data_IF_010260143714
#
_entry.id   IF_010260143714
#
_cell.length_a   1.000
_cell.length_b   1.000
_cell.length_c   1.000
_cell.angle_alpha   90.00
_cell.angle_beta   90.00
_cell.angle_gamma   90.00
#
_symmetry.space_group_name_H-M   'P 1'
#
loop_
_entity.id
_entity.type
_entity.pdbx_description
1 polymer ?
#
# COMPACT_ATOMS: atom_id res chain seq x y z
N UNK A 1 -38.24 -7.15 16.63
CA UNK A 1 -37.07 -8.08 16.73
C UNK A 1 -36.65 -8.44 15.23
N UNK A 2 -36.97 -8.67 14.37
CA UNK A 2 -36.72 -9.10 12.75
C UNK A 2 -35.79 -8.10 12.18
N UNK A 3 -36.46 -6.59 12.44
CA UNK A 3 -35.81 -5.88 11.62
C UNK A 3 -34.16 -5.48 11.86
N UNK A 4 -33.45 -5.30 12.99
CA UNK A 4 -32.49 -5.41 13.41
C UNK A 4 -31.30 -6.71 12.91
N UNK A 5 -32.07 -7.46 12.51
CA UNK A 5 -31.35 -8.83 11.25
C UNK A 5 -30.67 -8.57 10.11
N UNK A 6 -32.11 -7.60 9.66
CA UNK A 6 -32.22 -6.98 8.20
C UNK A 6 -31.39 -5.90 8.20
N UNK A 7 -30.64 -4.85 9.10
CA UNK A 7 -29.82 -3.92 9.20
C UNK A 7 -28.72 -4.27 9.28
N UNK A 8 -28.44 -4.95 9.88
CA UNK A 8 -27.46 -6.17 10.58
C UNK A 8 -26.70 -6.62 9.45
N UNK A 9 -27.60 -7.57 8.58
CA UNK A 9 -26.83 -8.27 7.19
C UNK A 9 -26.67 -7.84 6.20
N UNK A 10 -27.56 -6.69 6.10
CA UNK A 10 -27.19 -5.63 4.96
C UNK A 10 -25.53 -4.89 5.08
N UNK A 11 -25.70 -4.56 6.40
CA UNK A 11 -24.14 -3.86 6.60
C UNK A 11 -22.70 -4.67 6.70
N UNK A 12 -23.49 -6.21 7.26
CA UNK A 12 -22.27 -6.87 6.98
C UNK A 12 -21.93 -7.03 5.57
N UNK A 13 -22.80 -7.16 4.63
CA UNK A 13 -22.69 -7.90 3.16
C UNK A 13 -21.57 -6.09 2.33
N UNK A 14 -22.57 -5.44 2.47
CA UNK A 14 -21.56 -3.85 2.59
C UNK A 14 -20.22 -4.15 2.73
N UNK A 15 -20.20 -3.76 4.46
CA UNK A 15 -18.65 -3.65 4.54
C UNK A 15 -17.55 -5.27 3.87
N UNK A 16 -18.18 -6.12 3.94
CA UNK A 16 -17.31 -7.53 3.36
C UNK A 16 -16.65 -7.22 2.13
N UNK A 17 -18.15 -7.02 1.63
CA UNK A 17 -17.57 -6.28 -0.18
C UNK A 17 -16.75 -5.04 -0.41
N UNK A 18 -16.80 -4.34 0.72
CA UNK A 18 -15.95 -3.29 0.28
C UNK A 18 -14.72 -3.37 0.99
N UNK A 19 -14.45 -3.90 1.49
CA UNK A 19 -12.99 -4.56 2.02
C UNK A 19 -12.58 -5.67 0.76
N UNK A 20 -12.81 -6.75 0.58
CA UNK A 20 -12.57 -7.17 -0.83
C UNK A 20 -12.09 -6.15 -1.99
N UNK A 21 -12.99 -5.00 -2.37
CA UNK A 21 -12.76 -4.35 -3.53
C UNK A 21 -11.51 -3.83 -3.57
N UNK A 22 -11.44 -2.74 -1.77
CA UNK A 22 -10.39 -2.26 -1.27
C UNK A 22 -8.96 -2.98 -1.19
N UNK A 23 -9.24 -4.27 -0.88
CA UNK A 23 -7.94 -5.31 -0.95
C UNK A 23 -7.01 -5.86 -2.49
N UNK A 24 -8.34 -5.38 -3.16
CA UNK A 24 -8.30 -5.66 -4.78
C UNK A 24 -7.55 -4.67 -5.41
N UNK A 25 -8.03 -3.15 -5.45
CA UNK A 25 -7.62 -2.10 -5.08
C UNK A 25 -5.74 -2.07 -4.32
N UNK A 26 -6.15 -2.07 -3.50
CA UNK A 26 -4.78 -1.97 -2.61
C UNK A 26 -3.09 -2.50 -3.42
N UNK A 27 -3.76 -3.97 -4.12
CA UNK A 27 -2.65 -5.25 -4.98
C UNK A 27 -2.55 -4.35 -6.18
N UNK A 28 -3.30 -3.65 -6.66
CA UNK A 28 -3.10 -2.92 -8.21
C UNK A 28 -2.36 -1.03 -7.94
N UNK A 29 -2.41 -1.06 -6.58
CA UNK A 29 -1.49 0.13 -6.09
C UNK A 29 0.13 -0.33 -5.82
N UNK A 30 0.00 -1.58 -5.28
CA UNK A 30 1.42 -2.43 -5.18
C UNK A 30 2.07 -2.69 -6.40
N UNK A 31 1.29 -2.43 -7.65
CA UNK A 31 2.28 -2.67 -9.11
C UNK A 31 2.55 -1.35 -9.30
N UNK A 32 1.59 0.13 -9.05
CA UNK A 32 2.00 1.45 -9.54
C UNK A 32 2.95 1.76 -8.57
N UNK A 33 3.75 0.93 -7.25
CA UNK A 33 4.69 1.42 -6.46
C UNK A 33 5.87 1.12 -6.94
N UNK A 34 6.17 0.00 -7.83
CA UNK A 34 6.91 -1.32 -8.52
C UNK A 34 7.57 0.04 -9.95
N UNK A 35 6.33 0.63 -10.57
CA UNK A 35 6.47 1.52 -11.64
C UNK A 35 7.04 2.75 -11.01
N UNK A 36 6.66 3.72 -10.00
CA UNK A 36 7.10 4.39 -9.51
C UNK A 36 8.85 4.53 -8.93
N UNK A 37 8.90 3.17 -8.50
CA UNK A 37 10.56 3.06 -8.26
C UNK A 37 11.24 3.33 -9.36
N UNK A 38 10.45 2.18 -10.03
CA UNK A 38 11.61 2.31 -11.66
C UNK A 38 11.47 3.43 -12.32
N UNK A 39 10.36 4.36 -12.66
CA UNK A 39 10.64 6.13 -13.14
C UNK A 39 11.33 6.91 -11.90
N UNK A 40 11.48 6.38 -10.87
CA UNK A 40 12.45 7.35 -10.36
C UNK A 40 14.24 6.95 -10.38
N UNK A 41 13.96 5.59 -10.59
CA UNK A 41 15.70 5.13 -11.36
C UNK A 41 15.45 5.73 -12.68
N UNK A 42 14.98 5.79 -13.57
CA UNK A 42 15.37 6.18 -15.07
C UNK A 42 15.33 7.30 -15.64
N UNK A 43 14.82 8.28 -14.20
CA UNK A 43 14.48 9.44 -14.67
C UNK A 43 15.45 10.78 -13.65
N UNK A 44 15.57 10.02 -12.83
CA UNK A 44 16.32 10.98 -12.04
C UNK A 44 17.83 10.62 -11.94
N UNK A 45 18.62 10.53 -13.19
CA UNK A 45 19.92 10.80 -13.37
C UNK A 45 20.97 10.72 -12.36
N UNK A 46 20.55 12.11 -11.91
CA UNK A 46 21.50 12.75 -10.52
C UNK A 46 21.77 11.64 -9.37
N UNK A 47 20.44 10.88 -9.09
CA UNK A 47 20.40 10.36 -8.21
C UNK A 47 21.35 8.88 -8.31
N UNK A 48 20.87 8.26 -9.59
CA UNK A 48 21.60 7.29 -10.06
C UNK A 48 23.35 7.46 -9.83
N UNK A 49 23.63 8.57 -10.45
CA UNK A 49 25.01 9.12 -10.29
C UNK A 49 25.62 9.38 -9.18
N UNK A 50 24.67 10.00 -7.83
CA UNK A 50 25.09 9.73 -6.67
C UNK A 50 25.06 8.29 -6.01
N UNK A 51 24.23 7.50 -6.21
CA UNK A 51 24.25 6.25 -5.72
C UNK A 51 25.78 5.42 -6.45
N UNK A 52 25.55 5.41 -7.71
CA UNK A 52 26.89 4.62 -8.46
C UNK A 52 28.66 5.32 -7.55
N UNK A 53 28.39 6.88 -7.35
CA UNK A 53 29.22 7.14 -6.90
C UNK A 53 29.72 7.13 -5.39
N UNK A 54 28.69 6.79 -4.53
CA UNK A 54 28.50 6.21 -3.02
C UNK A 54 28.65 4.59 -2.71
N UNK A 55 28.90 4.22 -4.18
CA UNK A 55 29.08 2.80 -4.19
C UNK A 55 30.44 2.62 -4.20
N UNK A 56 30.97 3.66 -4.55
CA UNK A 56 32.42 3.73 -5.27
C UNK A 56 33.71 3.11 -4.41
N UNK A 57 33.55 2.26 -4.38
CA UNK A 57 35.04 1.28 -4.18
C UNK A 57 35.96 1.61 -5.74
N UNK A 58 37.22 1.55 -5.61
CA UNK A 58 37.79 2.11 -7.08
C UNK A 58 38.21 1.02 -8.13
N UNK A 59 37.31 0.02 -8.27
CA UNK A 59 37.19 -1.88 -9.20
C UNK A 59 36.24 -1.96 -9.60
N UNK A 60 35.06 -1.32 -9.37
CA UNK A 60 33.52 -1.89 -10.14
C UNK A 60 33.94 -0.98 -11.53
N UNK A 61 33.87 -1.60 -12.77
CA UNK A 61 33.15 -1.15 -14.00
C UNK A 61 31.85 -0.40 -13.92
N UNK A 62 31.71 0.61 -14.82
CA UNK A 62 30.25 0.98 -14.94
C UNK A 62 29.21 0.16 -15.02
N UNK A 63 29.47 -0.58 -16.02
CA UNK A 63 28.37 -1.74 -16.57
C UNK A 63 28.40 -2.41 -15.24
N UNK A 64 28.87 -2.91 -14.60
CA UNK A 64 28.72 -4.21 -13.23
C UNK A 64 27.96 -3.21 -12.26
N UNK A 65 28.27 -1.77 -12.06
CA UNK A 65 27.42 -1.00 -11.12
C UNK A 65 26.15 -1.10 -11.45
N UNK A 66 26.04 -1.02 -12.68
CA UNK A 66 24.67 -0.59 -13.98
C UNK A 66 23.88 -1.80 -13.13
N UNK A 67 24.29 -2.85 -13.50
CA UNK A 67 23.85 -3.88 -13.13
C UNK A 67 23.30 -4.52 -11.88
N UNK A 68 24.28 -4.43 -10.90
CA UNK A 68 23.73 -4.08 -9.18
C UNK A 68 23.07 -3.06 -9.28
N UNK A 69 22.77 -2.04 -9.63
CA UNK A 69 21.54 -1.13 -9.37
C UNK A 69 20.38 -2.02 -9.78
N UNK A 70 20.45 -2.49 -11.34
CA UNK A 70 19.17 -2.83 -11.46
C UNK A 70 18.57 -3.99 -10.43
N UNK A 71 19.60 -5.32 -10.39
CA UNK A 71 19.32 -6.03 -9.37
C UNK A 71 18.65 -5.51 -7.77
N UNK A 72 19.12 -4.81 -7.25
CA UNK A 72 18.46 -4.14 -6.20
C UNK A 72 17.39 -3.53 -6.02
N UNK A 73 17.13 -2.68 -7.30
CA UNK A 73 15.92 -2.16 -7.61
C UNK A 73 14.93 -3.28 -7.82
N UNK A 74 15.22 -4.13 -8.22
CA UNK A 74 14.07 -5.18 -9.08
C UNK A 74 13.93 -6.22 -7.55
N UNK A 75 14.87 -6.78 -6.78
CA UNK A 75 14.46 -7.00 -5.73
C UNK A 75 13.83 -5.88 -4.66
N UNK A 76 13.79 -4.44 -4.45
CA UNK A 76 13.22 -4.15 -3.21
C UNK A 76 11.52 -3.88 -4.07
N UNK A 77 11.20 -3.35 -5.41
CA UNK A 77 10.51 -3.70 -6.03
C UNK A 77 9.30 -5.23 -5.87
N UNK A 78 10.53 -6.07 -5.47
CA UNK A 78 9.27 -7.47 -5.43
C UNK A 78 9.21 -7.37 -3.89
N UNK A 79 10.16 -6.88 -3.00
CA UNK A 79 9.53 -6.97 -1.75
C UNK A 79 7.94 -6.35 -1.61
N UNK A 80 8.44 -4.84 -2.16
CA UNK A 80 7.42 -3.79 -2.07
C UNK A 80 5.98 -4.54 -2.57
N UNK A 81 5.86 -5.00 -3.80
CA UNK A 81 4.54 -5.65 -4.52
C UNK A 81 4.44 -6.66 -3.53
N UNK A 82 5.32 -7.85 -2.64
CA UNK A 82 4.63 -8.77 -2.08
C UNK A 82 4.27 -8.41 -0.61
N UNK A 83 4.59 -7.34 -0.25
CA UNK A 83 4.06 -7.01 0.98
C UNK A 83 2.23 -6.46 0.44
N UNK A 84 2.30 -5.66 -0.25
CA UNK A 84 1.14 -5.11 -1.31
C UNK A 84 0.26 -6.13 -1.47
N UNK A 85 0.55 -7.37 -2.11
CA UNK A 85 0.37 -7.94 -1.85
C UNK A 85 -0.18 -9.25 -0.98
N UNK A 86 0.49 -9.15 -0.06
CA UNK A 86 0.29 -10.10 1.43
C UNK A 86 -1.21 -9.26 1.97
N UNK A 87 -0.81 -7.74 2.06
CA UNK A 87 -2.12 -6.77 3.03
C UNK A 87 -3.13 -7.14 2.16
N UNK A 88 -3.34 -7.16 1.10
CA UNK A 88 -4.48 -6.74 0.03
C UNK A 88 -5.08 -8.28 0.40
N UNK A 89 -4.26 -9.80 0.04
CA UNK A 89 -4.98 -10.80 0.01
C UNK A 89 -5.75 -10.83 1.26
N UNK A 90 -4.72 -10.31 1.93
CA UNK A 90 -5.58 -10.77 3.69
C UNK A 90 -6.74 -10.00 4.05
N UNK A 91 -6.47 -8.86 3.72
CA UNK A 91 -7.96 -8.15 3.39
C UNK A 91 -9.25 -8.73 2.86
N UNK A 92 -8.95 -9.22 1.60
CA UNK A 92 -9.78 -10.34 1.05
C UNK A 92 -9.97 -11.23 1.75
N UNK A 93 -9.55 -11.97 1.90
CA UNK A 93 -9.38 -13.13 2.93
C UNK A 93 -10.50 -12.84 4.08
N UNK A 94 -10.20 -11.55 4.53
CA UNK A 94 -10.48 -11.05 5.97
C UNK A 94 -12.25 -10.74 5.40
N UNK A 95 -12.85 -10.36 4.44
CA UNK A 95 -14.00 -9.57 3.74
C UNK A 95 -14.54 -11.25 3.64
N UNK A 96 -14.48 -12.10 2.75
CA UNK A 96 -14.91 -13.39 2.68
C UNK A 96 -14.96 -14.05 3.99
N UNK A 97 -14.99 -14.04 5.50
CA UNK A 97 -15.11 -14.26 6.51
C UNK A 97 -14.59 -15.62 6.88
N UNK A 98 -12.98 -15.25 6.23
CA UNK A 98 -12.23 -16.46 6.69
C UNK A 98 -11.42 -16.00 8.22
N UNK A 99 -11.13 -16.52 8.86
CA UNK A 99 -10.57 -16.70 10.53
C UNK A 99 -9.33 -15.86 10.89
N UNK A 100 -8.98 -15.65 9.66
CA UNK A 100 -7.76 -14.75 9.95
C UNK A 100 -7.85 -13.37 10.40
N UNK A 101 -6.45 -13.44 11.62
CA UNK A 101 -6.55 -12.05 12.58
C UNK A 101 -6.17 -11.26 11.14
N UNK A 102 -6.58 -9.75 11.77
CA UNK A 102 -6.31 -8.48 11.47
C UNK A 102 -4.40 -8.27 11.05
N UNK A 103 -3.59 -9.35 10.84
CA UNK A 103 -2.17 -9.16 10.74
C UNK A 103 -1.97 -7.63 9.86
N UNK A 104 -2.92 -7.65 8.64
CA UNK A 104 -2.76 -6.78 7.47
C UNK A 104 -3.08 -5.33 8.11
N UNK A 105 -3.49 -5.09 9.40
CA UNK A 105 -3.59 -3.95 9.66
C UNK A 105 -2.56 -3.16 10.51
N UNK A 106 -1.38 -3.78 10.99
CA UNK A 106 -0.35 -3.37 10.92
C UNK A 106 0.61 -3.19 10.24
N UNK A 107 0.55 -3.88 9.44
CA UNK A 107 1.64 -3.93 8.17
C UNK A 107 1.70 -2.67 7.31
N UNK A 108 -0.22 -2.28 6.90
CA UNK A 108 -0.87 -1.40 6.18
C UNK A 108 -0.47 -0.23 6.69
N UNK A 109 -0.99 -0.16 8.45
CA UNK A 109 -0.42 1.27 8.63
C UNK A 109 1.02 1.82 8.80
N UNK A 110 2.22 0.86 8.94
CA UNK A 110 3.16 1.18 8.43
C UNK A 110 3.60 1.78 7.52
N UNK A 111 3.19 0.94 5.97
CA UNK A 111 3.19 1.34 5.06
C UNK A 111 2.53 2.83 4.43
N UNK A 112 1.31 2.91 5.17
CA UNK A 112 1.24 3.98 4.81
C UNK A 112 1.63 5.64 5.87
N UNK A 113 2.19 4.95 6.61
CA UNK A 113 3.05 5.91 7.24
C UNK A 113 4.47 5.90 6.08
N UNK A 114 4.77 5.47 5.86
CA UNK A 114 6.01 5.32 4.70
C UNK A 114 5.66 6.09 4.13
N UNK A 115 4.06 6.08 3.47
CA UNK A 115 3.69 6.97 2.49
C UNK A 115 3.31 8.39 2.47
N UNK A 116 3.07 8.89 3.48
CA UNK A 116 2.69 9.91 3.76
C UNK A 116 3.47 10.79 4.81
N UNK A 117 5.03 10.48 4.73
CA UNK A 117 6.69 10.81 5.05
C UNK A 117 7.01 11.10 3.93
N UNK A 118 6.81 10.29 2.73
CA UNK A 118 6.96 10.58 1.40
C UNK A 118 6.30 11.89 0.40
N UNK A 119 5.52 12.09 0.74
CA UNK A 119 4.45 13.00 0.13
C UNK A 119 5.62 14.41 0.14
N UNK A 120 5.78 14.93 0.94
CA UNK A 120 7.22 16.44 0.88
C UNK A 120 8.02 16.37 -0.05
N UNK A 121 8.38 14.93 -0.09
CA UNK A 121 9.78 14.65 -1.09
C UNK A 121 9.48 15.17 -2.27
N UNK A 122 8.50 15.32 -3.03
CA UNK A 122 7.62 15.29 -4.14
C UNK A 122 8.04 16.98 -3.83
N UNK A 123 8.09 18.11 -3.01
CA UNK A 123 8.10 19.14 -3.16
C UNK A 123 9.59 19.98 -3.55
N UNK A 124 10.04 19.04 -3.44
CA UNK A 124 11.83 19.14 -2.66
C UNK A 124 12.50 19.45 -4.93
N UNK A 125 11.59 18.70 -5.59
CA UNK A 125 11.95 19.00 -6.69
C UNK A 125 11.23 20.23 -8.00
N UNK A 126 12.44 21.57 -8.11
CA UNK A 126 11.31 22.26 -8.68
C UNK A 126 11.86 22.64 -10.44
N UNK A 127 12.18 21.39 -11.06
CA UNK A 127 12.36 20.89 -12.36
C UNK A 127 11.22 21.23 -13.05
N UNK A 128 10.92 22.02 -14.01
CA UNK A 128 9.58 22.54 -14.87
C UNK A 128 9.25 21.23 -15.11
N UNK A 129 10.03 20.36 -16.37
CA UNK A 129 9.80 19.24 -16.77
C UNK A 129 9.21 17.79 -16.20
N UNK A 130 8.84 17.85 -14.66
CA UNK A 130 8.62 16.54 -13.93
C UNK A 130 7.05 17.20 -12.97
N UNK A 131 6.66 18.00 -13.64
CA UNK A 131 5.56 18.60 -12.66
C UNK A 131 4.40 17.48 -13.23
N UNK A 132 4.10 17.46 -14.23
CA UNK A 132 2.94 16.41 -14.97
C UNK A 132 3.13 15.05 -14.00
N UNK A 133 4.34 14.58 -14.33
CA UNK A 133 4.19 13.03 -13.57
C UNK A 133 4.43 13.24 -12.10
N UNK A 134 4.97 14.38 -11.20
CA UNK A 134 4.94 14.14 -10.59
C UNK A 134 3.37 14.45 -9.79
N UNK A 135 2.29 15.75 -10.06
CA UNK A 135 1.32 16.05 -9.90
C UNK A 135 0.53 14.36 -10.25
N UNK A 136 0.71 13.55 -10.78
CA UNK A 136 0.32 12.19 -11.47
C UNK A 136 0.29 11.26 -9.98
N UNK A 137 1.69 11.13 -10.11
CA UNK A 137 2.30 9.92 -8.84
C UNK A 137 1.77 10.92 -7.26
N UNK A 138 1.40 11.83 -6.92
CA UNK A 138 0.48 12.62 -5.35
C UNK A 138 -0.77 12.01 -5.57
N UNK A 139 -1.46 12.13 -7.02
CA UNK A 139 -3.06 11.56 -7.15
C UNK A 139 -2.93 10.21 -6.77
N UNK A 140 -1.86 9.68 -7.20
CA UNK A 140 -2.27 7.96 -6.82
C UNK A 140 -1.83 7.84 -5.54
N UNK A 141 -0.85 8.20 -4.86
CA UNK A 141 -0.14 8.19 -3.32
C UNK A 141 -1.71 8.61 -2.69
N UNK A 142 -2.27 9.66 -2.75
CA UNK A 142 -3.38 9.84 -2.17
C UNK A 142 -4.61 9.16 -2.12
N UNK A 143 -4.58 8.20 -3.69
CA UNK A 143 -5.73 7.74 -3.98
C UNK A 143 -5.71 6.08 -3.06
N UNK A 144 -4.33 5.38 -3.13
CA UNK A 144 -3.62 4.68 -2.33
C UNK A 144 -4.63 4.73 -0.81
N UNK A 145 -3.39 5.62 -0.14
CA UNK A 145 -3.63 6.00 1.18
C UNK A 145 -5.81 6.19 1.53
N UNK A 146 -6.22 6.54 0.86
CA UNK A 146 -7.62 6.57 0.44
C UNK A 146 -8.22 5.17 1.28
N UNK A 147 -7.49 4.41 -0.18
CA UNK A 147 -8.22 3.17 -0.09
C UNK A 147 -7.88 2.27 0.78
N UNK A 148 -6.53 2.64 1.43
CA UNK A 148 -6.04 1.76 2.82
C UNK A 148 -6.85 2.56 3.70
N UNK A 149 -7.21 3.46 3.85
CA UNK A 149 -7.89 3.71 5.14
C UNK A 149 -9.46 3.82 5.35
N UNK A 150 -10.31 3.00 3.85
CA UNK A 150 -11.53 2.89 3.30
C UNK A 150 -11.42 1.13 4.15
N UNK A 151 -10.35 0.69 3.71
CA UNK A 151 -9.59 -1.12 4.02
C UNK A 151 -9.80 -0.99 5.44
N UNK A 152 -9.61 -0.04 6.15
CA UNK A 152 -9.44 -0.20 7.47
C UNK A 152 -10.81 -0.09 8.45
N UNK A 153 -11.48 0.94 7.97
CA UNK A 153 -12.41 1.53 8.13
C UNK A 153 -13.74 0.61 7.76
N UNK A 154 -13.45 -0.45 6.77
CA UNK A 154 -14.66 -1.75 6.58
C UNK A 154 -14.18 -2.64 7.41
N UNK A 155 -12.86 -3.05 7.62
CA UNK A 155 -12.48 -3.83 8.63
C UNK A 155 -13.06 -3.76 10.16
N UNK A 156 -12.76 -2.36 10.61
CA UNK A 156 -13.16 -2.09 11.73
C UNK A 156 -14.80 -2.27 11.70
N UNK A 157 -15.77 -1.61 11.07
CA UNK A 157 -17.14 -1.95 10.96
C UNK A 157 -17.54 -2.98 10.93
N UNK A 158 -16.55 -3.71 9.99
CA UNK A 158 -17.07 -5.91 9.86
C UNK A 158 -16.72 -6.22 11.87
N UNK A 159 -15.89 -6.02 11.92
CA UNK A 159 -15.40 -6.54 13.52
C UNK A 159 -16.83 -6.22 14.29
N UNK A 160 -17.50 -5.15 14.27
CA UNK A 160 -18.42 -4.74 15.46
C UNK A 160 -19.46 -5.11 15.28
N UNK A 161 -19.90 -5.49 13.31
CA UNK A 161 -21.51 -5.89 13.15
C UNK A 161 -21.67 -7.68 13.30
N UNK A 162 -20.04 -8.24 12.82
CA UNK A 162 -20.08 -9.68 13.72
C UNK A 162 -19.89 -9.88 14.94
N UNK A 163 -19.66 -8.97 16.10
CA UNK A 163 -19.64 -9.03 17.33
C UNK A 163 -21.00 -8.90 17.72
N UNK A 164 -21.92 -7.48 17.39
CA UNK A 164 -23.48 -7.34 17.87
C UNK A 164 -24.20 -8.56 17.35
N UNK A 165 -24.17 -9.28 16.03
CA UNK A 165 -24.26 -10.56 15.51
C UNK A 165 -24.77 -11.92 16.23
N UNK A 166 -23.36 -11.97 16.98
CA UNK A 166 -22.56 -13.75 18.21
C UNK A 166 -22.91 -12.63 19.13
N UNK A 167 -23.87 -11.95 19.65
CA UNK A 167 -24.26 -11.19 21.28
C UNK A 167 -23.14 -11.27 22.21
N UNK A 168 -21.57 -11.27 21.72
CA UNK A 168 -20.86 -10.95 22.60
C UNK A 168 -20.25 -9.21 23.12
N UNK A 169 -20.46 -8.86 23.72
CA UNK A 169 -20.64 -7.69 24.67
C UNK A 169 -19.34 -7.40 24.48
N UNK A 170 -18.88 -5.71 23.95
CA UNK A 170 -17.91 -5.07 23.70
C UNK A 170 -16.86 -5.29 24.98
N UNK A 171 -15.97 -6.16 25.53
CA UNK A 171 -14.90 -5.74 26.48
C UNK A 171 -13.67 -5.59 25.36
N UNK A 172 -13.70 -3.96 26.02
CA UNK A 172 -12.78 -2.82 25.68
C UNK A 172 -11.20 -3.34 26.54
N UNK A 173 -10.47 -4.12 25.31
CA UNK A 173 -9.13 -4.27 25.59
C UNK A 173 -8.37 -4.08 24.02
#
# INVERSE_FOLDING_TARGET
>A
MSDINSVSSVGLRRYSNNLVIAGRGYILFGFWSVVKVFMMMTMQQELMQKILSSVGSSELSKEAAIIITVITVSIMGLVVLCIHLYIGMAAIRYGKGTKRRRGFVVWGVIISAIMIIDIPLYFTDNSVQTYSSTVASIIVDMTEVFIFSDMLYSSHMLKRLRKEESGETVDAG
#
